data_IF_627130118078
#
_entry.id   IF_627130118078
#
_cell.length_a   1.000
_cell.length_b   1.000
_cell.length_c   1.000
_cell.angle_alpha   90.00
_cell.angle_beta   90.00
_cell.angle_gamma   90.00
#
_symmetry.space_group_name_H-M   'P 1'
#
loop_
_entity.id
_entity.type
_entity.pdbx_description
1 polymer ?
#
# COMPACT_ATOMS: atom_id res chain seq x y z
N UNK A 1 -4.41 -10.17 7.83
CA UNK A 1 -5.83 -9.98 7.92
C UNK A 1 -6.69 -10.04 6.44
N UNK A 2 -5.78 -9.56 5.71
CA UNK A 2 -6.34 -9.27 3.78
C UNK A 2 -6.44 -10.71 3.73
N UNK A 3 -6.21 -11.54 3.12
CA UNK A 3 -6.15 -12.71 2.53
C UNK A 3 -7.45 -13.22 1.83
N UNK A 4 -8.31 -13.76 2.25
CA UNK A 4 -9.76 -14.09 1.42
C UNK A 4 -10.81 -13.20 1.52
N UNK A 5 -10.44 -11.76 1.42
CA UNK A 5 -11.96 -10.55 1.74
C UNK A 5 -11.82 -10.02 0.09
N UNK A 6 -13.19 -9.87 -0.07
CA UNK A 6 -13.42 -9.64 -1.50
C UNK A 6 -12.79 -8.36 -2.23
N UNK A 7 -12.45 -8.82 -2.57
CA UNK A 7 -11.30 -7.57 -3.83
C UNK A 7 -12.03 -6.24 -4.01
N UNK A 8 -12.15 -5.37 -3.81
CA UNK A 8 -13.21 -4.17 -3.72
C UNK A 8 -13.07 -2.60 -2.77
N UNK A 9 -13.73 -1.66 -2.81
CA UNK A 9 -13.34 -0.22 -2.77
C UNK A 9 -13.45 -0.49 -0.85
N UNK A 10 -13.57 -1.74 -0.87
CA UNK A 10 -13.54 -1.67 1.09
C UNK A 10 -12.31 -2.12 1.67
N UNK A 11 -12.06 -3.35 0.78
CA UNK A 11 -10.66 -3.53 1.43
C UNK A 11 -9.77 -2.57 0.56
N UNK A 12 -9.84 -1.78 -0.24
CA UNK A 12 -8.92 -1.16 -0.59
C UNK A 12 -8.34 -0.29 0.57
N UNK A 13 -9.49 0.69 0.96
CA UNK A 13 -9.75 1.19 2.24
C UNK A 13 -9.07 0.75 3.21
N UNK A 14 -9.56 -0.31 3.49
CA UNK A 14 -9.30 -1.06 5.34
C UNK A 14 -7.24 -1.06 4.68
N UNK A 15 -7.14 -1.82 3.54
CA UNK A 15 -5.80 -1.59 3.67
C UNK A 15 -4.66 -0.78 3.38
N UNK A 16 -5.06 0.70 2.80
CA UNK A 16 -4.67 1.75 2.93
C UNK A 16 -4.39 2.34 4.24
N UNK A 17 -5.48 2.64 4.94
CA UNK A 17 -5.49 3.21 6.25
C UNK A 17 -4.72 2.07 7.63
N UNK A 18 -4.85 0.80 6.82
CA UNK A 18 -3.90 0.13 7.77
C UNK A 18 -2.51 0.27 7.36
N UNK A 19 -1.67 0.44 6.27
CA UNK A 19 -0.62 1.22 5.99
C UNK A 19 -0.16 2.55 6.27
N UNK A 20 -1.25 3.59 6.40
CA UNK A 20 -1.20 4.84 6.52
C UNK A 20 -0.93 4.82 8.36
N UNK A 21 -1.66 3.71 9.23
CA UNK A 21 -1.06 4.00 10.01
C UNK A 21 0.18 3.35 11.06
N UNK A 22 0.55 2.66 10.01
CA UNK A 22 1.86 1.60 10.15
C UNK A 22 2.75 2.83 10.08
N UNK A 23 2.87 3.53 8.85
CA UNK A 23 3.96 4.65 8.41
C UNK A 23 4.02 5.88 9.23
N UNK A 24 2.77 5.94 10.11
CA UNK A 24 2.81 7.26 10.53
C UNK A 24 3.33 7.03 11.86
N UNK A 25 2.95 5.54 12.47
CA UNK A 25 3.89 5.05 13.80
C UNK A 25 5.36 4.88 13.62
N UNK A 26 5.76 4.59 12.43
CA UNK A 26 7.24 4.71 11.87
C UNK A 26 8.02 6.49 12.07
N UNK A 27 7.31 7.19 11.37
CA UNK A 27 7.51 8.88 11.49
C UNK A 27 7.26 9.07 12.51
N UNK A 28 6.34 8.77 13.56
CA UNK A 28 6.68 9.43 14.67
C UNK A 28 7.45 9.18 16.06
N UNK A 29 8.09 7.50 15.46
CA UNK A 29 9.24 7.19 15.69
C UNK A 29 10.94 7.56 15.69
N UNK A 30 10.55 8.75 13.98
CA UNK A 30 11.85 9.21 13.77
C UNK A 30 12.41 8.04 12.60
N UNK A 31 11.74 7.42 12.42
CA UNK A 31 12.47 6.31 11.28
C UNK A 31 12.42 6.61 9.64
N UNK A 32 11.02 7.62 9.82
CA UNK A 32 11.18 8.36 7.89
C UNK A 32 11.79 9.44 8.00
N UNK A 33 12.20 10.36 7.21
CA UNK A 33 12.14 12.04 7.16
C UNK A 33 11.36 12.77 6.89
N UNK A 34 11.55 13.55 7.08
CA UNK A 34 9.76 14.68 6.89
C UNK A 34 9.29 15.63 7.86
N UNK A 35 9.20 16.72 7.15
CA UNK A 35 8.72 17.55 8.33
C UNK A 35 7.33 17.66 8.78
N UNK A 36 6.68 16.95 7.68
CA UNK A 36 5.17 16.42 8.09
C UNK A 36 4.99 15.03 7.42
N UNK A 37 4.09 14.19 7.68
CA UNK A 37 3.47 13.22 6.76
C UNK A 37 3.39 13.26 5.59
N UNK A 38 3.34 14.10 4.87
CA UNK A 38 3.15 14.00 3.51
C UNK A 38 4.80 14.22 2.63
N UNK A 39 5.22 14.55 3.33
CA UNK A 39 6.74 14.55 3.14
C UNK A 39 7.45 13.37 3.39
N UNK A 40 7.18 12.66 4.38
CA UNK A 40 7.44 11.34 4.80
C UNK A 40 7.33 10.11 4.03
N UNK A 41 5.93 10.37 3.75
CA UNK A 41 5.63 9.22 2.87
C UNK A 41 3.92 9.42 2.36
N UNK A 42 3.24 8.40 1.34
CA UNK A 42 2.10 8.75 0.69
C UNK A 42 1.74 6.98 0.34
N UNK A 43 0.64 7.07 0.60
CA UNK A 43 -0.32 5.35 0.17
C UNK A 43 -1.38 5.42 -0.98
N UNK A 44 -1.89 4.78 -1.72
CA UNK A 44 -2.57 4.76 -2.49
C UNK A 44 -2.98 3.73 -2.83
N UNK A 45 -3.90 2.86 -2.36
CA UNK A 45 -4.46 2.09 -2.59
C UNK A 45 -6.48 2.31 -3.21
N UNK A 46 -6.91 2.54 -4.44
CA UNK A 46 -7.60 2.84 -4.79
C UNK A 46 -8.27 2.61 -6.41
N UNK A 47 -9.24 2.72 -7.27
CA UNK A 47 -9.08 2.46 -8.51
C UNK A 47 -7.71 2.51 -9.42
N UNK A 48 -7.10 3.94 -8.86
CA UNK A 48 -6.56 4.54 -9.77
C UNK A 48 -5.10 3.65 -9.55
N UNK A 49 -4.75 2.71 -8.70
CA UNK A 49 -3.71 2.07 -8.50
C UNK A 49 -3.38 0.62 -9.74
N UNK A 50 -4.75 0.14 -10.18
CA UNK A 50 -5.21 -0.72 -10.37
C UNK A 50 -5.57 -0.91 -12.18
N UNK A 51 -5.22 -1.80 -13.08
CA UNK A 51 -5.76 -1.81 -14.31
C UNK A 51 -7.06 -2.50 -14.32
N UNK A 52 -8.09 -2.70 -15.52
CA UNK A 52 -9.05 -4.23 -15.11
C UNK A 52 -8.55 -5.22 -15.17
N UNK A 53 -7.84 -5.26 -15.93
CA UNK A 53 -6.92 -6.75 -15.76
C UNK A 53 -6.30 -6.95 -14.32
N UNK A 54 -5.71 -6.50 -13.85
CA UNK A 54 -5.53 -6.49 -12.23
C UNK A 54 -6.66 -6.95 -11.64
N UNK A 55 -7.96 -6.46 -11.22
CA UNK A 55 -9.49 -6.52 -10.67
C UNK A 55 -9.95 -7.84 -10.77
N UNK A 56 -9.96 -8.32 -12.32
CA UNK A 56 -10.36 -9.28 -12.90
C UNK A 56 -9.67 -10.28 -12.72
N UNK A 57 -8.41 -10.31 -12.26
CA UNK A 57 -7.41 -11.14 -11.92
C UNK A 57 -7.10 -11.39 -10.31
N UNK A 58 -8.18 -10.80 -9.56
CA UNK A 58 -7.96 -10.87 -7.80
C UNK A 58 -6.61 -9.80 -7.80
N UNK A 59 -5.88 -9.40 -8.42
CA UNK A 59 -4.75 -8.40 -8.03
C UNK A 59 -5.27 -7.18 -7.58
N UNK A 60 -4.65 -6.67 -6.18
CA UNK A 60 -4.87 -5.56 -5.77
C UNK A 60 -3.18 -4.85 -5.68
N UNK A 61 -2.88 -3.52 -5.95
CA UNK A 61 -1.98 -2.81 -6.04
C UNK A 61 -2.25 -1.87 -5.20
N UNK A 62 -1.52 -2.49 -3.93
CA UNK A 62 -1.33 -0.58 -2.57
C UNK A 62 0.36 -0.42 -2.98
N UNK A 63 0.36 1.16 -3.93
CA UNK A 63 1.40 2.12 -4.28
C UNK A 63 1.88 2.79 -3.02
N UNK A 64 3.09 2.52 -2.72
CA UNK A 64 3.70 3.26 -1.35
C UNK A 64 4.91 4.42 -1.70
N UNK A 65 4.74 5.10 -1.45
CA UNK A 65 5.92 6.42 -0.95
C UNK A 65 6.68 6.14 0.24
N UNK A 66 8.10 6.05 0.38
CA UNK A 66 8.45 6.52 1.54
C UNK A 66 9.96 7.31 1.60
N UNK A 67 10.41 8.24 2.67
CA UNK A 67 11.79 8.74 2.26
C UNK A 67 11.98 8.31 3.77
N UNK A 68 13.31 7.17 3.26
CA UNK A 68 13.92 6.71 4.57
C UNK A 68 15.32 7.78 4.40
N UNK A 69 15.40 7.70 6.38
CA UNK A 69 16.85 9.13 6.51
C UNK A 69 17.98 8.19 6.27
N UNK A 70 18.46 7.68 5.06
CA UNK A 70 19.55 7.22 4.47
C UNK A 70 19.29 7.15 2.92
N UNK A 71 20.86 6.97 2.04
CA UNK A 71 20.71 7.75 0.49
C UNK A 71 19.83 6.95 -0.07
N UNK A 72 18.33 7.19 -0.08
CA UNK A 72 16.99 6.93 -1.36
C UNK A 72 16.44 8.08 -1.51
N UNK A 73 16.41 8.77 -2.26
CA UNK A 73 15.78 9.95 -2.14
C UNK A 73 14.00 9.11 -2.38
N UNK A 74 13.65 8.67 -2.92
CA UNK A 74 12.01 7.92 -2.46
C UNK A 74 12.41 6.30 -2.97
N UNK A 75 11.52 5.24 -1.80
CA UNK A 75 11.51 4.19 -2.46
C UNK A 75 10.12 3.75 -2.77
N UNK A 76 9.61 3.14 -3.79
CA UNK A 76 7.74 2.75 -4.38
C UNK A 76 8.26 1.31 -3.80
N UNK A 77 6.78 0.90 -2.72
CA UNK A 77 6.83 -0.44 -2.87
C UNK A 77 5.38 0.09 -3.52
N UNK A 78 5.23 -1.56 -4.21
CA UNK A 78 4.25 -2.45 -4.96
C UNK A 78 4.15 -3.79 -4.29
N UNK A 79 2.96 -3.64 -3.32
CA UNK A 79 2.32 -5.08 -2.70
C UNK A 79 1.10 -5.20 -3.48
N UNK A 80 1.62 -6.75 -4.02
CA UNK A 80 0.24 -7.16 -5.13
C UNK A 80 0.02 -8.27 -3.95
N UNK A 81 -1.61 -8.35 -4.17
CA UNK A 81 -2.13 -10.10 -3.43
C UNK A 81 -2.90 -10.98 -4.94
N UNK A 82 -2.16 -11.85 -4.74
CA UNK A 82 -2.30 -13.05 -5.60
C UNK A 82 -3.06 -14.07 -5.08
N UNK A 83 -4.20 -14.15 -5.80
CA UNK A 83 -4.98 -15.53 -5.11
C UNK A 83 -4.45 -16.52 -6.53
N UNK A 84 -3.52 -17.55 -5.42
CA UNK A 84 -3.17 -18.64 -6.25
C UNK A 84 -4.32 -19.34 -6.89
N UNK A 85 -4.61 -19.52 -8.46
CA UNK A 85 -5.91 -20.34 -9.01
C UNK A 85 -6.31 -21.39 -8.11
N UNK A 86 -7.67 -21.42 -7.97
CA UNK A 86 -8.25 -22.39 -7.48
C UNK A 86 -8.35 -23.66 -8.44
N UNK A 87 -6.90 -24.44 -8.37
CA UNK A 87 -7.01 -25.80 -9.21
C UNK A 87 -7.88 -26.42 -8.35
N UNK A 88 -9.16 -26.43 -8.91
CA UNK A 88 -10.37 -27.76 -8.70
C UNK A 88 -11.01 -27.56 -10.50
#
# INVERSE_FOLDING_TARGET
WAVFEPNGPKLWKDVRLSVEDFLYSEWQNNRLFGLNVGEAFFVRCDRTTMSANDIDNGRMVCLIGVSPLRPAEFVIFRIGQWTADRRS
#
